data_IF_261708854617
#
_entry.id   IF_261708854617
#
_cell.length_a   1.000
_cell.length_b   1.000
_cell.length_c   1.000
_cell.angle_alpha   90.00
_cell.angle_beta   90.00
_cell.angle_gamma   90.00
#
_symmetry.space_group_name_H-M   'P 1'
#
loop_
_entity.id
_entity.type
_entity.pdbx_description
1 polymer ?
#
# COMPACT_ATOMS: atom_id res chain seq x y z
N UNK A 1 19.33 14.12 -26.59
CA UNK A 1 19.15 12.83 -26.01
C UNK A 1 19.56 12.54 -24.38
N UNK A 2 19.31 13.34 -23.50
CA UNK A 2 19.94 13.53 -22.13
C UNK A 2 19.55 11.72 -21.75
N UNK A 3 20.80 10.80 -21.60
CA UNK A 3 20.81 9.62 -21.45
C UNK A 3 20.91 9.82 -19.91
N UNK A 4 19.64 9.10 -19.27
CA UNK A 4 19.85 9.03 -18.04
C UNK A 4 21.00 7.93 -17.74
N UNK A 5 21.34 8.49 -16.25
CA UNK A 5 22.40 7.64 -15.56
C UNK A 5 22.33 6.20 -15.53
N UNK A 6 22.84 5.27 -15.85
CA UNK A 6 22.80 3.95 -16.00
C UNK A 6 22.01 3.90 -14.05
N UNK A 7 23.12 4.44 -12.89
CA UNK A 7 22.87 3.99 -12.01
C UNK A 7 21.81 4.42 -11.15
N UNK A 8 21.82 5.99 -11.65
CA UNK A 8 19.90 6.39 -11.54
C UNK A 8 18.65 5.72 -12.05
N UNK A 9 19.32 4.96 -12.89
CA UNK A 9 17.93 4.21 -13.60
C UNK A 9 17.60 3.32 -12.58
N UNK A 10 18.81 2.62 -12.23
CA UNK A 10 18.44 1.07 -11.36
C UNK A 10 17.77 1.31 -10.02
N UNK A 11 18.33 2.64 -9.70
CA UNK A 11 17.63 3.54 -8.39
C UNK A 11 16.75 3.62 -8.09
N UNK A 12 16.03 4.47 -9.23
CA UNK A 12 14.85 4.63 -9.58
C UNK A 12 13.87 3.68 -9.91
N UNK A 13 14.27 2.50 -10.48
CA UNK A 13 13.47 1.21 -10.30
C UNK A 13 13.53 0.41 -9.17
N UNK A 14 14.37 0.47 -8.06
CA UNK A 14 14.51 0.24 -6.87
C UNK A 14 13.34 1.27 -6.28
N UNK A 15 13.08 2.20 -6.05
CA UNK A 15 12.85 3.15 -5.27
C UNK A 15 11.33 2.97 -5.91
N UNK A 16 10.94 3.21 -6.80
CA UNK A 16 9.64 2.50 -7.38
C UNK A 16 9.04 0.91 -6.86
N UNK A 17 9.93 0.07 -6.82
CA UNK A 17 9.49 -1.04 -6.44
C UNK A 17 9.73 -0.63 -4.66
N UNK A 18 10.24 -0.14 -3.91
CA UNK A 18 10.18 0.18 -2.49
C UNK A 18 8.51 0.41 -2.19
N UNK A 19 8.39 1.62 -2.76
CA UNK A 19 7.40 2.84 -2.73
C UNK A 19 5.86 2.20 -2.99
N UNK A 20 5.95 0.96 -3.87
CA UNK A 20 4.68 -0.14 -4.65
C UNK A 20 4.24 -0.83 -3.24
N UNK A 21 5.60 -1.51 -2.83
CA UNK A 21 6.03 -2.53 -1.87
C UNK A 21 4.98 -1.99 -0.71
N UNK A 22 5.48 -0.67 0.17
CA UNK A 22 4.79 0.25 1.20
C UNK A 22 3.54 0.66 0.86
N UNK A 23 2.98 0.90 -0.39
CA UNK A 23 1.69 1.55 -0.67
C UNK A 23 0.99 0.15 -0.54
N UNK A 24 1.35 -1.06 -0.79
CA UNK A 24 0.40 -2.07 -0.66
C UNK A 24 0.59 -2.94 0.86
N UNK A 25 1.16 -2.41 1.34
CA UNK A 25 1.04 -2.92 2.40
C UNK A 25 1.01 -2.24 3.77
N UNK A 26 0.63 -1.08 3.83
CA UNK A 26 -0.09 -0.18 4.63
C UNK A 26 -1.61 -0.24 4.07
N UNK A 27 -1.86 -0.36 2.89
CA UNK A 27 -3.56 -0.50 2.66
C UNK A 27 -4.00 -1.93 2.82
N UNK A 28 -2.95 -2.80 2.91
CA UNK A 28 -3.56 -4.44 3.71
C UNK A 28 -3.92 -3.75 4.94
N UNK A 29 -2.97 -3.16 5.96
CA UNK A 29 -2.89 -3.10 6.96
C UNK A 29 -4.15 -2.19 7.71
N UNK A 30 -4.58 -1.05 6.58
CA UNK A 30 -5.97 -0.31 6.99
C UNK A 30 -6.75 -0.91 6.30
N UNK A 31 -6.77 -2.32 5.83
CA UNK A 31 -8.10 -2.81 5.61
C UNK A 31 -8.38 -3.87 7.12
N UNK A 32 -7.17 -4.40 7.91
CA UNK A 32 -7.38 -4.96 8.68
C UNK A 32 -7.82 -4.15 9.97
N UNK A 33 -7.40 -3.03 9.89
CA UNK A 33 -8.04 -2.47 11.07
C UNK A 33 -9.53 -1.89 10.98
N UNK A 34 -10.15 -1.91 9.92
CA UNK A 34 -11.39 -1.80 9.79
C UNK A 34 -12.00 -2.76 9.82
N UNK A 35 -11.61 -4.02 9.36
CA UNK A 35 -12.04 -5.26 9.40
C UNK A 35 -11.84 -5.81 11.26
N UNK A 36 -11.26 -5.37 11.82
CA UNK A 36 -11.20 -6.01 13.16
C UNK A 36 -12.24 -4.96 13.49
N UNK A 37 -12.60 -3.80 13.34
CA UNK A 37 -13.71 -2.81 13.82
C UNK A 37 -14.82 -3.22 13.72
N UNK A 38 -15.12 -4.45 12.61
CA UNK A 38 -16.41 -4.53 11.93
C UNK A 38 -16.93 -6.33 12.48
N UNK A 39 -15.80 -7.14 13.06
CA UNK A 39 -15.98 -8.31 13.81
C UNK A 39 -16.86 -8.07 15.03
N UNK A 40 -18.05 -8.27 15.13
CA UNK A 40 -18.88 -8.52 16.20
C UNK A 40 -18.73 -10.00 16.92
N UNK A 41 -19.02 -10.24 18.00
CA UNK A 41 -18.99 -11.69 18.73
C UNK A 41 -18.91 -12.69 18.52
N UNK A 42 -19.76 -12.85 16.78
CA UNK A 42 -19.49 -14.13 15.97
C UNK A 42 -18.78 -14.20 15.08
N UNK A 43 -17.41 -13.98 15.41
CA UNK A 43 -16.31 -14.87 14.45
C UNK A 43 -16.08 -15.29 13.38
N UNK A 44 -17.08 -14.85 12.44
CA UNK A 44 -17.05 -15.66 11.16
C UNK A 44 -16.24 -14.78 10.23
N UNK A 45 -15.10 -14.55 9.40
CA UNK A 45 -14.61 -13.74 8.38
C UNK A 45 -14.36 -14.91 7.61
N UNK A 46 -15.50 -15.05 6.71
CA UNK A 46 -15.47 -15.89 5.16
C UNK A 46 -15.82 -14.55 4.16
N UNK A 47 -14.71 -14.01 3.92
CA UNK A 47 -14.67 -13.36 2.35
C UNK A 47 -13.55 -12.79 2.41
N UNK A 48 -12.96 -13.61 0.99
CA UNK A 48 -11.55 -13.24 0.41
C UNK A 48 -10.95 -11.72 0.92
N UNK A 49 -10.41 -11.36 1.31
CA UNK A 49 -9.85 -9.77 1.74
C UNK A 49 -9.62 -9.41 0.52
N UNK A 50 -10.49 -9.12 -0.37
CA UNK A 50 -9.63 -8.14 -1.82
C UNK A 50 -9.99 -6.74 -1.51
N UNK A 51 -8.51 -6.03 -1.50
CA UNK A 51 -8.10 -4.96 -1.06
C UNK A 51 -8.89 -3.98 -1.71
N UNK A 52 -9.61 -3.01 -1.41
CA UNK A 52 -10.15 -2.29 -1.64
C UNK A 52 -9.59 -0.96 -1.94
N UNK A 53 -10.07 0.15 -3.05
CA UNK A 53 -9.42 1.45 -3.44
C UNK A 53 -9.55 2.16 -2.07
N UNK A 54 -10.85 1.92 -1.68
CA UNK A 54 -10.44 3.45 -0.48
C UNK A 54 -9.69 2.96 0.68
N UNK A 55 -8.88 1.91 0.91
CA UNK A 55 -7.83 1.53 1.77
C UNK A 55 -6.61 2.55 1.30
N UNK A 56 -6.56 2.42 0.49
CA UNK A 56 -4.99 3.15 -0.35
C UNK A 56 -5.35 4.71 -0.89
N UNK A 57 -6.80 5.22 -0.65
CA UNK A 57 -7.03 6.70 -0.68
C UNK A 57 -6.53 7.12 1.04
N UNK A 58 -6.85 6.59 1.57
CA UNK A 58 -7.02 6.72 3.20
C UNK A 58 -5.11 6.99 4.14
N UNK A 59 -4.59 6.12 3.20
CA UNK A 59 -2.74 6.09 3.24
C UNK A 59 -2.71 6.82 2.35
N UNK A 60 -3.10 7.27 1.24
CA UNK A 60 -2.12 7.84 0.02
C UNK A 60 -1.95 9.25 0.06
N UNK A 61 -2.43 10.34 1.61
CA UNK A 61 -1.28 11.23 1.76
C UNK A 61 -0.13 11.36 2.88
N UNK A 62 -0.23 10.59 3.91
CA UNK A 62 0.99 10.24 4.41
C UNK A 62 1.94 9.44 3.49
N UNK A 63 1.48 8.47 2.65
CA UNK A 63 2.60 7.97 1.96
C UNK A 63 3.10 8.73 0.82
N UNK A 64 2.67 9.80 0.53
CA UNK A 64 3.00 11.06 -0.38
C UNK A 64 4.23 11.82 0.53
N UNK A 65 3.78 11.54 1.43
CA UNK A 65 4.65 13.08 2.58
C UNK A 65 6.19 12.09 2.58
N UNK A 66 5.59 10.61 3.22
CA UNK A 66 7.13 10.08 3.42
C UNK A 66 8.28 9.82 2.11
N UNK A 67 7.94 9.86 0.79
CA UNK A 67 8.74 10.15 -0.22
C UNK A 67 8.91 10.78 -0.81
#
# INVERSE_FOLDING_TARGET
>A
MCVVNKEALQLSCEFLRLFTVEALHRASEEQDKIESSLTDESGTTTSRKELQVEHLERILPQLLLDF
#
